data_IF_833587984183
#
_entry.id   IF_833587984183
#
_cell.length_a   1.000
_cell.length_b   1.000
_cell.length_c   1.000
_cell.angle_alpha   90.00
_cell.angle_beta   90.00
_cell.angle_gamma   90.00
#
_symmetry.space_group_name_H-M   'P 1'
#
loop_
_entity.id
_entity.type
_entity.pdbx_description
1 polymer ?
#
# COMPACT_ATOMS: atom_id res chain seq x y z
N UNK A 1 5.70 -16.06 -26.66
CA UNK A 1 7.12 -16.22 -25.48
C UNK A 1 6.92 -14.59 -25.57
N UNK A 2 5.60 -14.05 -24.20
CA UNK A 2 5.81 -13.10 -23.61
C UNK A 2 6.92 -11.97 -23.44
N UNK A 3 7.59 -11.39 -23.64
CA UNK A 3 8.30 -10.62 -23.36
C UNK A 3 7.87 -10.25 -22.27
N UNK A 4 7.87 -10.64 -20.54
CA UNK A 4 7.55 -9.60 -19.39
C UNK A 4 8.37 -8.77 -19.24
N UNK A 5 8.19 -7.23 -20.22
CA UNK A 5 8.98 -6.10 -19.68
C UNK A 5 8.33 -5.68 -18.65
N UNK A 6 9.49 -6.29 -17.62
CA UNK A 6 9.37 -5.30 -16.22
C UNK A 6 9.88 -3.96 -16.93
N UNK A 7 8.83 -3.27 -15.73
CA UNK A 7 9.21 -1.86 -15.87
C UNK A 7 10.56 -1.23 -15.72
N UNK A 8 11.46 -1.09 -16.61
CA UNK A 8 12.81 -0.05 -15.78
C UNK A 8 12.59 0.77 -14.43
N UNK A 9 13.75 0.52 -13.61
CA UNK A 9 13.17 1.42 -12.32
C UNK A 9 13.69 2.67 -13.12
N UNK A 10 13.12 4.01 -13.27
CA UNK A 10 13.63 5.23 -13.66
C UNK A 10 14.55 6.04 -12.12
N UNK A 11 15.79 6.40 -12.81
CA UNK A 11 16.48 7.33 -11.54
C UNK A 11 17.14 8.56 -12.49
N UNK A 12 18.25 9.54 -11.25
CA UNK A 12 18.68 10.04 -12.02
C UNK A 12 20.03 10.06 -12.71
N UNK A 13 20.24 10.68 -13.93
CA UNK A 13 20.90 10.35 -15.03
C UNK A 13 20.11 9.37 -16.29
N UNK A 14 19.07 8.57 -15.86
CA UNK A 14 18.71 7.93 -17.03
C UNK A 14 18.25 8.95 -17.92
N UNK A 15 17.86 8.27 -19.32
CA UNK A 15 17.01 8.61 -20.39
C UNK A 15 16.27 8.38 -21.58
N UNK A 16 15.29 8.88 -21.89
CA UNK A 16 14.53 8.57 -22.98
C UNK A 16 13.06 8.60 -22.55
N UNK A 17 12.19 7.84 -23.49
CA UNK A 17 10.96 8.33 -23.65
C UNK A 17 9.53 7.92 -22.13
N UNK A 18 10.21 7.05 -21.16
CA UNK A 18 9.82 6.47 -19.92
C UNK A 18 10.01 7.92 -19.37
N UNK A 19 11.06 8.29 -19.48
CA UNK A 19 11.62 9.56 -18.62
C UNK A 19 10.31 10.77 -19.05
N UNK A 20 10.49 11.00 -20.12
CA UNK A 20 9.23 12.60 -20.66
C UNK A 20 8.01 12.11 -20.36
N UNK A 21 7.76 10.65 -20.67
CA UNK A 21 5.84 10.55 -20.04
C UNK A 21 6.13 10.58 -18.22
N UNK A 22 7.16 10.46 -17.62
CA UNK A 22 6.97 11.05 -16.08
C UNK A 22 6.98 12.44 -16.14
N UNK A 23 7.84 12.99 -16.26
CA UNK A 23 7.67 14.43 -16.78
C UNK A 23 6.58 14.89 -16.94
N UNK A 24 6.08 14.29 -18.22
CA UNK A 24 4.98 15.20 -18.67
C UNK A 24 3.59 15.10 -17.63
N UNK A 25 3.36 13.42 -16.98
CA UNK A 25 3.08 13.09 -15.78
C UNK A 25 2.80 14.24 -14.74
N UNK A 26 4.18 14.54 -14.19
CA UNK A 26 4.56 15.35 -12.90
C UNK A 26 4.11 16.83 -13.28
N UNK A 27 4.54 17.30 -14.43
CA UNK A 27 3.84 18.91 -14.97
C UNK A 27 2.54 19.10 -15.15
N UNK A 28 1.83 18.29 -15.41
CA UNK A 28 0.07 17.73 -15.77
C UNK A 28 -0.37 18.18 -14.15
N UNK A 29 0.45 17.19 -12.68
CA UNK A 29 0.42 17.44 -11.36
C UNK A 29 0.67 18.83 -11.24
N UNK A 30 1.42 20.13 -11.73
CA UNK A 30 2.09 20.98 -11.29
C UNK A 30 2.82 20.65 -10.46
N UNK A 31 3.85 19.79 -10.24
CA UNK A 31 5.10 19.31 -9.57
C UNK A 31 6.37 19.77 -10.70
N UNK A 32 6.35 19.89 -12.12
CA UNK A 32 7.16 20.41 -12.56
C UNK A 32 7.28 21.66 -13.32
N UNK A 33 7.87 22.28 -13.16
CA UNK A 33 7.25 23.53 -14.39
C UNK A 33 7.08 23.15 -15.80
N UNK A 34 5.91 23.54 -16.75
CA UNK A 34 6.14 23.72 -18.11
C UNK A 34 7.24 24.05 -18.39
N UNK A 35 8.16 23.21 -19.61
CA UNK A 35 9.62 23.40 -19.83
C UNK A 35 9.77 24.61 -20.42
N UNK A 36 10.11 26.25 -20.24
CA UNK A 36 10.36 26.87 -20.67
C UNK A 36 12.28 26.19 -20.84
N UNK A 37 12.49 25.44 -21.95
CA UNK A 37 13.78 25.87 -22.55
C UNK A 37 14.38 27.25 -22.51
N UNK A 38 16.11 27.17 -22.44
CA UNK A 38 16.54 28.77 -22.58
C UNK A 38 16.47 28.83 -23.83
N UNK A 39 15.45 29.75 -23.47
CA UNK A 39 14.75 30.37 -25.18
C UNK A 39 15.28 32.27 -24.96
N UNK A 40 16.39 32.07 -25.40
CA UNK A 40 16.94 33.36 -26.09
C UNK A 40 15.45 34.11 -26.85
N UNK A 41 15.12 35.06 -27.08
CA UNK A 41 13.90 35.08 -27.56
C UNK A 41 13.95 35.04 -28.96
N UNK A 42 12.82 34.28 -29.58
CA UNK A 42 13.10 33.75 -30.68
C UNK A 42 11.72 34.61 -31.90
N UNK A 43 11.76 35.05 -32.80
CA UNK A 43 10.99 35.99 -33.46
C UNK A 43 9.63 35.32 -33.79
N UNK A 44 8.43 35.92 -33.91
CA UNK A 44 7.53 35.20 -34.41
C UNK A 44 6.71 34.83 -35.63
N UNK A 45 7.38 33.77 -35.88
CA UNK A 45 6.44 33.25 -37.14
C UNK A 45 7.11 31.33 -37.75
N UNK A 46 6.14 30.35 -37.59
CA UNK A 46 6.15 29.30 -37.75
C UNK A 46 5.46 28.48 -37.18
N UNK A 47 3.58 28.15 -37.20
CA UNK A 47 2.92 27.19 -37.34
C UNK A 47 3.22 26.47 -37.73
N UNK A 48 3.70 25.00 -37.30
CA UNK A 48 3.35 23.85 -37.95
C UNK A 48 4.44 22.64 -37.31
N UNK A 49 3.78 21.59 -36.58
CA UNK A 49 4.69 20.29 -35.83
C UNK A 49 5.50 20.29 -35.04
N UNK A 50 5.01 20.33 -34.04
CA UNK A 50 6.23 19.90 -32.53
C UNK A 50 6.75 18.57 -33.00
N UNK A 51 8.58 18.47 -33.00
CA UNK A 51 9.16 18.06 -33.28
C UNK A 51 9.47 16.95 -32.36
N UNK A 52 8.99 15.38 -33.50
CA UNK A 52 9.33 14.13 -32.38
C UNK A 52 10.67 13.97 -31.99
N UNK A 53 11.95 14.86 -31.53
CA UNK A 53 13.01 14.77 -30.99
C UNK A 53 13.14 15.17 -30.02
N UNK A 54 12.04 15.92 -28.83
CA UNK A 54 11.98 15.92 -27.49
C UNK A 54 12.42 14.76 -26.62
N UNK A 55 11.23 13.79 -27.13
CA UNK A 55 10.87 12.61 -26.56
C UNK A 55 12.40 11.81 -26.59
N UNK A 56 13.20 11.57 -27.03
CA UNK A 56 14.67 10.95 -26.72
C UNK A 56 15.55 11.36 -26.35
N UNK A 57 15.30 12.75 -25.96
CA UNK A 57 15.98 13.81 -24.98
C UNK A 57 16.05 13.70 -23.38
N UNK A 58 14.89 13.57 -23.03
CA UNK A 58 14.25 13.37 -21.67
C UNK A 58 15.52 13.11 -20.90
N UNK A 59 16.00 13.57 -20.02
CA UNK A 59 17.23 13.08 -18.87
C UNK A 59 16.40 13.58 -17.43
N UNK A 60 16.57 12.51 -16.59
CA UNK A 60 15.85 12.54 -15.59
C UNK A 60 16.90 13.48 -14.59
N UNK A 61 16.74 14.42 -14.74
CA UNK A 61 17.65 15.25 -13.46
C UNK A 61 16.98 15.85 -12.10
N UNK A 62 17.81 16.67 -11.51
CA UNK A 62 17.60 16.92 -9.95
C UNK A 62 15.89 17.43 -9.80
N UNK A 63 15.86 18.42 -10.47
CA UNK A 63 14.15 18.97 -10.45
C UNK A 63 13.10 17.92 -10.25
N UNK A 64 13.62 16.35 -11.47
CA UNK A 64 12.84 15.50 -12.02
C UNK A 64 12.63 14.52 -10.53
N UNK A 65 14.06 14.30 -9.96
CA UNK A 65 14.02 13.64 -8.66
C UNK A 65 13.01 14.29 -7.75
N UNK A 66 13.71 15.48 -7.52
CA UNK A 66 13.01 16.32 -6.59
C UNK A 66 11.43 16.68 -6.77
N UNK A 67 10.86 16.41 -7.60
CA UNK A 67 9.43 16.65 -7.66
C UNK A 67 8.97 14.77 -7.84
N UNK A 68 9.55 13.79 -8.15
CA UNK A 68 8.93 12.33 -7.66
C UNK A 68 8.90 12.38 -6.16
N UNK A 69 9.70 12.86 -5.46
CA UNK A 69 9.94 12.68 -3.63
C UNK A 69 8.90 13.17 -3.34
N UNK A 70 8.64 14.79 -3.83
CA UNK A 70 7.60 15.46 -3.35
C UNK A 70 6.36 14.46 -3.64
N UNK A 71 6.05 13.97 -5.16
CA UNK A 71 4.84 13.44 -5.22
C UNK A 71 5.24 12.29 -4.57
N UNK A 72 6.08 11.22 -4.29
CA UNK A 72 6.01 10.04 -3.47
C UNK A 72 6.03 10.55 -1.54
N UNK A 73 5.82 11.39 -1.44
CA UNK A 73 5.53 12.21 -0.23
C UNK A 73 4.04 12.32 0.16
N UNK A 74 3.73 13.30 -1.15
CA UNK A 74 2.31 13.64 -0.65
C UNK A 74 1.11 12.60 -1.13
N UNK A 75 1.89 11.45 -1.89
CA UNK A 75 1.18 10.41 -1.78
C UNK A 75 1.03 9.09 -0.85
N UNK A 76 1.74 9.08 0.30
CA UNK A 76 2.50 8.37 1.23
C UNK A 76 2.70 7.21 0.32
N UNK A 77 3.87 7.32 -0.77
CA UNK A 77 4.81 5.59 -1.14
C UNK A 77 5.96 6.16 -0.60
N UNK A 78 6.81 5.38 -0.88
CA UNK A 78 8.30 5.36 -0.72
C UNK A 78 9.29 6.84 -1.00
N UNK A 79 9.77 7.37 -0.15
CA UNK A 79 10.32 8.89 -0.83
C UNK A 79 11.97 8.04 -1.02
N UNK A 80 12.02 7.61 -2.19
CA UNK A 80 13.22 7.26 -2.63
C UNK A 80 13.65 7.85 -3.83
N UNK A 81 12.75 8.61 -4.37
CA UNK A 81 13.00 9.47 -5.90
C UNK A 81 13.21 8.60 -6.69
N UNK A 82 12.87 7.65 -7.05
CA UNK A 82 13.15 6.42 -7.90
C UNK A 82 11.66 6.39 -8.44
N UNK A 83 11.15 6.28 -9.74
CA UNK A 83 10.62 5.70 -11.02
C UNK A 83 10.05 4.06 -10.92
N UNK A 84 9.42 3.66 -9.47
CA UNK A 84 9.51 1.97 -9.91
C UNK A 84 7.57 1.51 -10.28
N UNK A 85 7.64 0.54 -10.77
CA UNK A 85 5.93 0.46 -10.70
C UNK A 85 5.07 1.20 -10.27
N UNK A 86 5.27 0.84 -8.74
CA UNK A 86 4.39 1.29 -7.75
C UNK A 86 3.81 2.79 -7.66
N UNK A 87 5.31 4.21 -8.48
CA UNK A 87 5.16 5.52 -8.47
C UNK A 87 4.66 5.60 -9.81
N UNK A 88 5.13 4.55 -10.63
CA UNK A 88 4.67 4.88 -11.98
C UNK A 88 3.04 5.10 -12.17
N UNK A 89 2.46 3.49 -11.87
CA UNK A 89 0.91 3.67 -11.23
C UNK A 89 0.33 4.39 -10.73
N UNK A 90 0.62 5.24 -9.20
CA UNK A 90 0.02 6.55 -8.60
C UNK A 90 0.58 7.40 -9.52
N UNK A 91 1.58 7.47 -10.11
CA UNK A 91 1.38 9.29 -11.50
C UNK A 91 0.60 8.79 -12.21
N UNK A 92 0.29 7.70 -12.89
CA UNK A 92 -1.20 7.62 -13.63
C UNK A 92 -2.29 7.74 -13.14
N UNK A 93 -2.48 7.12 -11.79
CA UNK A 93 -3.80 7.46 -11.39
C UNK A 93 -4.41 8.91 -10.86
N UNK A 94 -3.25 9.56 -10.31
CA UNK A 94 -3.43 10.71 -10.01
C UNK A 94 -3.45 11.89 -11.21
N UNK A 95 -3.35 11.34 -12.87
CA UNK A 95 -3.97 12.51 -13.60
C UNK A 95 -5.56 12.78 -13.83
N UNK A 96 -6.07 11.64 -13.29
CA UNK A 96 -7.08 11.58 -13.42
C UNK A 96 -8.46 12.20 -12.44
N UNK A 97 -9.09 12.98 -12.93
CA UNK A 97 -10.12 13.93 -11.49
C UNK A 97 -11.51 13.50 -12.39
N UNK A 98 -11.86 13.21 -10.96
CA UNK A 98 -13.51 12.68 -10.86
C UNK A 98 -14.14 13.54 -12.00
N UNK A 99 -15.16 13.36 -13.31
CA UNK A 99 -15.20 13.92 -14.13
C UNK A 99 -14.85 14.02 -15.54
N UNK A 100 -13.32 13.43 -15.56
CA UNK A 100 -12.52 13.81 -17.06
C UNK A 100 -12.83 12.56 -17.73
N UNK A 101 -13.49 11.54 -17.04
CA UNK A 101 -13.58 10.12 -17.83
C UNK A 101 -15.13 9.46 -17.05
N UNK A 102 -15.77 8.66 -18.27
CA UNK A 102 -16.57 7.69 -17.81
C UNK A 102 -16.33 6.60 -16.85
N UNK A 103 -16.55 6.52 -15.38
CA UNK A 103 -16.24 5.31 -14.77
C UNK A 103 -17.66 4.34 -14.70
N UNK A 104 -17.52 2.87 -15.32
CA UNK A 104 -17.83 1.75 -15.16
C UNK A 104 -17.15 0.36 -14.34
N UNK A 105 -18.04 -0.24 -14.24
CA UNK A 105 -17.39 -1.71 -14.30
C UNK A 105 -16.83 -2.13 -15.03
N UNK A 106 -15.78 -3.06 -15.29
CA UNK A 106 -15.33 -3.52 -16.55
C UNK A 106 -14.56 -5.13 -15.73
N UNK A 107 -14.68 -5.88 -16.18
CA UNK A 107 -14.35 -7.26 -14.96
C UNK A 107 -12.75 -7.65 -15.71
N UNK A 108 -12.85 -7.54 -16.96
CA UNK A 108 -11.51 -7.83 -17.73
C UNK A 108 -10.10 -6.48 -17.65
N UNK A 109 -10.94 -4.89 -17.29
CA UNK A 109 -10.03 -3.94 -17.37
C UNK A 109 -10.12 -3.30 -16.33
N UNK A 110 -10.74 -3.37 -15.01
CA UNK A 110 -10.90 -2.91 -13.77
C UNK A 110 -10.14 -0.64 -14.15
N UNK A 111 -10.98 0.10 -14.01
CA UNK A 111 -10.85 1.25 -14.44
C UNK A 111 -10.03 1.51 -12.80
N UNK A 112 -9.10 2.45 -12.77
CA UNK A 112 -8.49 2.77 -11.45
C UNK A 112 -8.10 4.33 -11.56
N UNK A 113 -8.02 5.06 -10.53
CA UNK A 113 -7.14 6.09 -10.40
C UNK A 113 -8.04 6.99 -9.22
N UNK A 114 -7.10 8.26 -9.35
CA UNK A 114 -7.74 9.59 -7.85
C UNK A 114 -9.64 9.79 -8.02
N UNK A 115 -9.97 10.00 -9.45
CA UNK A 115 -10.96 9.77 -10.32
C UNK A 115 -12.09 8.45 -9.52
N UNK A 116 -11.35 7.59 -9.20
CA UNK A 116 -12.38 6.41 -8.96
C UNK A 116 -12.59 6.47 -7.03
N UNK A 117 -11.18 6.53 -6.57
CA UNK A 117 -11.16 7.21 -4.69
C UNK A 117 -12.14 8.08 -4.85
N UNK A 118 -12.36 9.18 -5.08
CA UNK A 118 -12.94 10.54 -5.37
C UNK A 118 -14.76 9.72 -4.92
N UNK A 119 -14.97 9.08 -6.24
CA UNK A 119 -16.02 8.40 -6.06
C UNK A 119 -16.49 7.65 -5.21
N UNK A 120 -15.98 6.62 -5.09
CA UNK A 120 -16.26 5.97 -4.17
C UNK A 120 -16.53 6.51 -2.37
N UNK A 121 -15.65 7.43 -2.30
CA UNK A 121 -16.10 8.54 -1.08
C UNK A 121 -16.86 9.27 -1.02
N UNK A 122 -17.02 9.48 -2.17
CA UNK A 122 -18.70 10.54 -2.30
C UNK A 122 -19.83 9.67 -2.30
N UNK A 123 -19.54 8.46 -2.74
CA UNK A 123 -20.97 7.36 -2.29
C UNK A 123 -20.98 6.77 -1.30
N UNK A 124 -19.78 7.07 -0.25
CA UNK A 124 -20.13 6.33 1.08
C UNK A 124 -20.03 7.74 2.07
N UNK A 125 -19.76 8.96 1.66
CA UNK A 125 -20.54 10.06 2.21
C UNK A 125 -22.26 10.09 2.46
N UNK A 126 -22.48 9.95 1.10
CA UNK A 126 -23.91 9.93 0.82
C UNK A 126 -24.76 8.55 1.47
N UNK A 127 -24.45 7.84 2.10
CA UNK A 127 -24.96 6.63 3.42
C UNK A 127 -24.87 5.38 2.14
N UNK A 128 -23.93 5.60 1.12
CA UNK A 128 -24.04 3.51 0.17
C UNK A 128 -22.87 2.94 0.17
N UNK A 129 -22.90 1.78 0.49
CA UNK A 129 -21.52 1.14 0.22
C UNK A 129 -21.13 0.92 -0.59
N UNK A 130 -19.64 1.30 -0.56
CA UNK A 130 -19.43 1.02 -2.27
C UNK A 130 -18.21 0.33 -2.43
N UNK A 131 -17.99 -0.40 -1.14
CA UNK A 131 -16.54 -1.61 -1.12
C UNK A 131 -15.81 -0.35 -0.23
N UNK A 132 -14.24 -1.07 -0.14
CA UNK A 132 -13.34 -0.69 0.25
C UNK A 132 -12.69 0.51 -0.65
N UNK A 133 -12.59 1.94 -0.10
CA UNK A 133 -12.19 3.14 -0.81
C UNK A 133 -10.71 2.90 -1.32
N UNK A 134 -10.67 2.08 -2.51
CA UNK A 134 -8.75 1.26 -2.84
C UNK A 134 -8.44 1.91 -4.04
N UNK A 135 -9.57 3.03 -4.90
CA UNK A 135 -9.18 3.41 -5.91
C UNK A 135 -9.60 2.83 -7.31
N UNK A 136 -10.36 1.37 -7.11
CA UNK A 136 -10.52 0.34 -8.06
C UNK A 136 -11.83 0.33 -8.74
N UNK A 137 -12.30 0.79 -9.56
CA UNK A 137 -14.08 0.13 -9.60
C UNK A 137 -14.23 -1.49 -10.20
N UNK A 138 -14.27 -1.61 -8.79
CA UNK A 138 -15.07 -2.88 -8.54
C UNK A 138 -16.83 -2.97 -8.81
N UNK A 139 -17.12 -4.57 -8.46
CA UNK A 139 -18.38 -4.87 -8.87
C UNK A 139 -19.24 -4.49 -7.52
N UNK A 140 -18.22 -4.17 -6.00
CA UNK A 140 -19.14 -3.96 -5.28
C UNK A 140 -19.08 -1.58 -4.86
N UNK A 141 -18.04 -1.47 -5.95
CA UNK A 141 -18.75 -0.16 -6.57
C UNK A 141 -19.34 0.45 -7.53
N UNK A 142 -19.73 -0.81 -8.28
CA UNK A 142 -20.67 -0.49 -8.69
C UNK A 142 -21.74 -0.61 -8.24
N UNK A 143 -22.39 -1.59 -7.40
CA UNK A 143 -23.22 -2.25 -6.90
C UNK A 143 -24.04 -0.90 -6.06
N UNK A 144 -22.65 0.11 -5.47
CA UNK A 144 -23.10 1.13 -4.28
C UNK A 144 -23.83 2.18 -5.37
N UNK A 145 -22.63 2.43 -6.44
CA UNK A 145 -23.79 3.19 -7.62
C UNK A 145 -24.86 3.31 -8.56
N UNK A 146 -25.02 2.30 -7.95
CA UNK A 146 -26.95 1.46 -8.80
C UNK A 146 -27.71 1.47 -7.81
N UNK A 147 -27.51 1.34 -6.65
CA UNK A 147 -28.19 1.62 -5.83
C UNK A 147 -28.30 3.35 -5.31
N UNK A 148 -26.89 4.14 -5.08
CA UNK A 148 -27.30 5.56 -5.24
C UNK A 148 -28.21 6.33 -6.94
N UNK A 149 -28.20 5.88 -7.77
CA UNK A 149 -28.64 6.21 -8.81
C UNK A 149 -30.36 5.95 -9.20
N UNK A 150 -30.55 4.71 -8.33
CA UNK A 150 -31.78 4.06 -8.31
C UNK A 150 -33.12 4.60 -7.42
N UNK A 151 -31.90 5.70 -5.78
CA UNK A 151 -32.70 5.94 -4.94
C UNK A 151 -33.16 8.21 -5.16
N UNK A 152 -31.94 8.11 -6.11
CA UNK A 152 -31.73 9.77 -6.63
C UNK A 152 -32.68 9.70 -7.86
N UNK A 153 -33.34 8.95 -8.71
CA UNK A 153 -34.16 8.76 -9.96
C UNK A 153 -33.39 8.90 -10.75
N UNK A 154 -32.46 8.32 -11.31
CA UNK A 154 -31.37 8.36 -12.10
C UNK A 154 -31.84 7.10 -12.73
N UNK A 155 -30.70 6.99 -13.93
CA UNK A 155 -30.78 5.61 -14.65
C UNK A 155 -30.09 4.64 -13.86
N UNK A 156 -29.89 3.70 -13.49
CA UNK A 156 -29.22 2.59 -13.13
C UNK A 156 -28.36 1.70 -13.49
N UNK A 157 -27.50 2.16 -14.42
CA UNK A 157 -26.77 1.67 -15.21
C UNK A 157 -25.26 1.38 -14.38
N UNK A 158 -24.80 2.12 -13.32
CA UNK A 158 -23.77 1.35 -12.84
C UNK A 158 -22.46 2.46 -13.14
N UNK A 159 -22.87 3.60 -13.97
CA UNK A 159 -22.21 3.96 -14.85
C UNK A 159 -22.15 5.54 -13.97
N UNK A 160 -21.10 6.33 -14.11
CA UNK A 160 -20.47 7.46 -13.67
C UNK A 160 -20.26 8.35 -14.77
N UNK A 161 -21.33 8.59 -15.29
CA UNK A 161 -21.76 9.23 -16.35
C UNK A 161 -21.93 10.88 -15.97
N UNK A 162 -22.05 11.66 -16.66
CA UNK A 162 -22.70 13.33 -17.05
C UNK A 162 -23.37 13.35 -15.36
N UNK A 163 -24.58 12.58 -15.94
CA UNK A 163 -25.96 12.69 -15.16
C UNK A 163 -25.78 12.77 -13.74
N UNK A 164 -25.18 11.49 -13.39
CA UNK A 164 -24.15 10.52 -11.87
C UNK A 164 -23.55 11.72 -11.58
N UNK A 165 -22.82 12.34 -12.13
CA UNK A 165 -21.65 13.57 -11.82
C UNK A 165 -22.34 14.59 -11.32
N UNK A 166 -23.48 15.10 -12.12
CA UNK A 166 -24.15 16.15 -11.94
C UNK A 166 -24.89 15.98 -10.44
N UNK A 167 -25.67 14.73 -10.01
CA UNK A 167 -26.15 14.53 -8.62
C UNK A 167 -25.23 14.38 -7.51
N UNK A 168 -24.12 13.65 -7.79
CA UNK A 168 -23.53 13.36 -7.14
C UNK A 168 -22.68 15.16 -6.18
N UNK A 169 -22.66 15.87 -7.25
CA UNK A 169 -21.91 17.34 -7.03
C UNK A 169 -23.04 18.34 -6.31
N UNK A 170 -24.51 18.05 -6.73
CA UNK A 170 -25.57 18.73 -6.21
C UNK A 170 -25.54 18.43 -4.79
N UNK A 171 -25.47 17.07 -4.45
CA UNK A 171 -25.91 16.72 -3.14
C UNK A 171 -25.16 17.16 -2.22
N UNK A 172 -25.35 18.29 -1.38
CA UNK A 172 -24.26 18.03 -0.04
C UNK A 172 -23.88 17.18 0.96
N UNK A 173 -22.95 17.29 1.45
CA UNK A 173 -22.82 16.27 2.64
C UNK A 173 -23.97 15.93 3.55
N UNK A 174 -24.70 14.43 3.40
CA UNK A 174 -25.56 14.54 4.11
C UNK A 174 -25.11 13.44 5.86
N UNK A 175 -23.65 13.46 5.83
CA UNK A 175 -23.30 13.18 7.04
C UNK A 175 -21.80 13.72 7.44
N UNK A 176 -21.66 14.54 7.75
CA UNK A 176 -20.43 15.16 8.75
C UNK A 176 -20.36 14.14 10.18
N UNK A 177 -19.56 13.54 9.97
CA UNK A 177 -18.91 13.29 11.37
C UNK A 177 -19.92 11.65 11.57
N UNK A 178 -18.76 11.00 12.02
CA UNK A 178 -18.85 9.39 12.35
C UNK A 178 -18.05 8.79 10.81
N UNK A 179 -17.13 7.97 10.82
CA UNK A 179 -16.70 6.71 9.46
C UNK A 179 -17.63 5.41 10.10
N UNK A 180 -18.80 5.14 9.69
CA UNK A 180 -20.05 4.32 9.74
C UNK A 180 -18.81 2.68 9.30
N UNK A 181 -18.04 2.77 8.42
CA UNK A 181 -16.88 1.84 8.68
C UNK A 181 -15.87 1.43 9.28
N UNK A 182 -15.44 2.09 10.00
CA UNK A 182 -15.48 2.38 11.40
C UNK A 182 -16.07 1.21 12.29
N UNK A 183 -17.16 1.92 13.27
CA UNK A 183 -17.90 1.30 13.74
C UNK A 183 -18.23 -0.34 13.02
N UNK A 184 -18.90 -0.59 12.29
CA UNK A 184 -18.66 -2.13 11.14
C UNK A 184 -17.78 -2.82 11.77
N UNK A 185 -16.13 -2.37 11.15
CA UNK A 185 -15.20 -3.39 11.42
C UNK A 185 -14.97 -3.54 12.40
N UNK A 186 -15.28 -2.49 13.88
CA UNK A 186 -14.61 -2.65 15.14
C UNK A 186 -15.72 -3.70 15.47
N UNK A 187 -16.84 -3.14 15.08
CA UNK A 187 -17.78 -4.24 15.55
C UNK A 187 -17.84 -5.80 15.56
N UNK A 188 -17.31 -6.23 13.96
CA UNK A 188 -17.00 -7.47 13.46
C UNK A 188 -15.72 -8.10 13.85
N UNK A 189 -14.82 -7.15 14.62
CA UNK A 189 -13.75 -7.75 15.06
C UNK A 189 -13.80 -8.19 16.58
N UNK A 190 -14.68 -7.23 17.30
CA UNK A 190 -15.20 -7.67 18.96
C UNK A 190 -16.34 -8.89 19.13
N UNK A 191 -17.46 -9.18 18.10
CA UNK A 191 -18.48 -10.34 18.31
C UNK A 191 -17.46 -11.78 17.79
N UNK A 192 -16.29 -11.41 17.42
CA UNK A 192 -15.49 -12.58 16.45
C UNK A 192 -14.67 -13.25 17.45
N UNK A 193 -14.29 -12.80 18.87
CA UNK A 193 -13.54 -13.21 20.21
C UNK A 193 -12.35 -13.47 20.28
N UNK A 194 -12.08 -13.62 21.60
CA UNK A 194 -10.39 -13.75 21.40
C UNK A 194 -9.56 -15.09 21.12
N UNK A 195 -10.17 -15.92 20.39
CA UNK A 195 -9.59 -16.83 19.85
C UNK A 195 -9.24 -17.03 18.72
N UNK A 196 -8.11 -17.61 18.11
CA UNK A 196 -7.63 -17.71 16.51
C UNK A 196 -8.03 -18.66 16.11
N UNK A 197 -8.84 -19.52 16.66
CA UNK A 197 -8.92 -20.76 16.28
C UNK A 197 -10.41 -20.47 15.10
N UNK A 198 -9.95 -21.07 13.85
CA UNK A 198 -10.80 -20.30 12.68
C UNK A 198 -10.66 -19.32 11.93
N UNK A 199 -9.67 -18.64 12.09
CA UNK A 199 -9.06 -17.33 11.57
C UNK A 199 -8.11 -17.89 10.85
N UNK A 200 -8.02 -17.15 9.51
CA UNK A 200 -7.05 -17.13 8.10
C UNK A 200 -6.15 -16.15 8.39
N UNK A 201 -4.74 -16.08 8.66
CA UNK A 201 -4.04 -15.13 8.71
C UNK A 201 -3.25 -15.43 7.16
N UNK A 202 -2.57 -14.43 6.58
CA UNK A 202 -1.99 -14.45 5.35
C UNK A 202 -0.90 -13.91 6.11
N UNK A 203 0.51 -14.53 5.67
CA UNK A 203 1.85 -14.07 6.36
C UNK A 203 2.53 -14.19 4.60
N UNK A 204 3.01 -12.89 4.59
CA UNK A 204 4.10 -12.69 3.30
C UNK A 204 5.14 -12.02 3.47
N UNK A 205 6.57 -13.21 3.12
CA UNK A 205 7.57 -12.79 3.08
C UNK A 205 8.05 -12.11 1.78
N UNK A 206 8.47 -10.70 2.03
CA UNK A 206 9.16 -10.18 1.23
C UNK A 206 9.79 -11.17 0.18
N UNK A 207 10.20 -9.92 -1.13
CA UNK A 207 11.10 -10.77 -2.26
C UNK A 207 10.89 -12.20 -2.39
N UNK A 208 12.10 -12.56 -3.15
CA UNK A 208 12.13 -13.95 -3.36
C UNK A 208 12.85 -14.45 -4.66
N UNK A 209 13.25 -15.27 -4.64
CA UNK A 209 13.59 -15.91 -6.17
C UNK A 209 14.98 -15.26 -6.66
N UNK A 210 14.74 -14.77 -7.48
CA UNK A 210 15.99 -13.81 -8.54
C UNK A 210 15.95 -12.05 -7.74
N UNK A 211 14.75 -11.77 -6.65
CA UNK A 211 14.22 -11.03 -6.09
C UNK A 211 15.44 -11.06 -4.98
N UNK A 212 16.64 -10.88 -4.46
CA UNK A 212 17.10 -11.07 -3.05
C UNK A 212 16.62 -9.77 -2.04
N UNK A 213 15.87 -8.74 -2.42
CA UNK A 213 15.70 -7.50 -1.84
C UNK A 213 17.08 -7.13 -1.26
N UNK A 214 17.24 -6.40 -0.05
CA UNK A 214 18.54 -5.57 0.58
C UNK A 214 19.78 -7.02 0.54
N UNK A 215 20.74 -6.98 -0.24
CA UNK A 215 21.92 -7.72 0.33
C UNK A 215 23.11 -7.37 0.63
N UNK A 216 23.66 -8.15 1.90
CA UNK A 216 25.04 -8.01 2.78
C UNK A 216 25.78 -8.99 2.57
N UNK A 217 26.55 -8.95 1.95
CA UNK A 217 27.88 -9.89 2.22
C UNK A 217 26.97 -11.58 1.80
N UNK A 218 26.67 -12.33 2.39
CA UNK A 218 26.13 -13.68 1.98
C UNK A 218 24.74 -13.62 2.27
N UNK A 219 24.29 -12.65 3.28
CA UNK A 219 22.79 -12.50 3.83
C UNK A 219 21.98 -11.88 2.81
N UNK A 220 20.84 -12.33 2.46
CA UNK A 220 19.62 -11.56 1.86
C UNK A 220 18.75 -11.71 2.90
N UNK A 221 18.14 -10.26 2.22
CA UNK A 221 16.36 -10.28 2.90
C UNK A 221 15.40 -11.22 2.61
N UNK A 222 15.97 -11.73 1.53
CA UNK A 222 14.98 -12.80 0.87
C UNK A 222 14.62 -14.08 1.99
N UNK A 223 15.94 -14.33 2.40
CA UNK A 223 16.02 -15.67 3.00
C UNK A 223 16.07 -15.21 4.78
N UNK A 224 16.11 -13.97 5.27
CA UNK A 224 15.75 -13.72 6.67
C UNK A 224 13.94 -13.21 6.90
N UNK A 225 13.66 -12.74 5.75
CA UNK A 225 12.06 -12.23 6.12
C UNK A 225 11.22 -13.99 5.78
N UNK A 226 11.72 -14.97 5.12
CA UNK A 226 11.06 -16.11 5.07
C UNK A 226 11.53 -16.83 6.20
N UNK A 227 12.62 -16.52 6.91
CA UNK A 227 12.74 -17.74 7.55
C UNK A 227 11.89 -16.77 9.18
N UNK A 228 11.59 -15.68 9.17
CA UNK A 228 10.86 -15.22 9.88
C UNK A 228 8.98 -15.47 10.10
N UNK A 229 9.14 -15.54 8.42
CA UNK A 229 7.36 -15.75 8.21
C UNK A 229 7.14 -16.75 8.51
N UNK A 230 8.54 -17.99 8.52
CA UNK A 230 7.95 -19.55 8.74
C UNK A 230 8.09 -19.60 10.44
N UNK A 231 8.54 -18.93 11.00
CA UNK A 231 8.37 -19.00 12.51
C UNK A 231 7.27 -18.49 13.05
N UNK A 232 6.52 -17.40 12.30
CA UNK A 232 5.32 -16.80 12.71
C UNK A 232 4.41 -17.79 12.44
N UNK A 233 4.29 -18.22 11.01
CA UNK A 233 3.37 -19.48 10.67
C UNK A 233 3.10 -20.75 11.76
N UNK A 234 4.21 -21.21 11.71
CA UNK A 234 4.39 -22.35 13.10
C UNK A 234 4.10 -21.69 14.62
N UNK A 235 4.13 -20.67 15.00
CA UNK A 235 3.31 -20.26 16.24
C UNK A 235 2.15 -19.92 15.96
N UNK A 236 1.69 -19.77 15.15
CA UNK A 236 -0.17 -18.66 14.63
C UNK A 236 -1.05 -19.93 14.81
N UNK A 237 -0.26 -21.23 13.55
CA UNK A 237 -0.70 -22.22 13.40
C UNK A 237 -0.50 -22.99 14.71
N UNK A 238 -0.06 -23.29 15.46
CA UNK A 238 0.09 -23.42 17.02
C UNK A 238 -1.00 -23.27 17.98
N UNK A 239 -0.91 -21.89 18.07
CA UNK A 239 -1.98 -20.93 18.12
C UNK A 239 -3.67 -21.43 17.79
N UNK A 240 -4.05 -22.21 16.57
CA UNK A 240 -4.98 -22.75 16.24
C UNK A 240 -5.58 -22.06 14.90
N UNK A 241 -4.56 -20.96 14.74
CA UNK A 241 -4.96 -19.91 13.23
C UNK A 241 -4.57 -20.78 11.65
N UNK A 242 -5.44 -20.53 10.56
CA UNK A 242 -5.07 -21.40 9.38
C UNK A 242 -4.26 -19.99 8.91
N UNK A 243 -2.65 -20.86 8.20
CA UNK A 243 -1.90 -19.82 7.76
C UNK A 243 -1.39 -19.88 6.33
N UNK A 244 -1.10 -18.80 5.71
CA UNK A 244 -0.94 -19.36 4.56
C UNK A 244 0.18 -18.41 4.64
N UNK A 245 1.01 -18.82 3.78
CA UNK A 245 2.34 -17.91 3.50
C UNK A 245 2.27 -17.71 1.83
N UNK A 246 2.15 -16.66 1.11
CA UNK A 246 2.18 -16.22 0.02
C UNK A 246 3.35 -16.61 -1.20
N UNK A 247 4.30 -17.07 -0.75
CA UNK A 247 5.45 -17.67 -1.44
C UNK A 247 6.29 -18.98 -0.62
N UNK A 248 6.69 -19.54 -1.69
CA UNK A 248 7.57 -20.68 -1.27
C UNK A 248 8.79 -19.85 -0.99
N UNK A 249 10.29 -21.06 -0.57
CA UNK A 249 11.31 -20.29 -0.26
C UNK A 249 12.14 -19.68 -1.78
N UNK A 250 11.86 -20.01 -3.06
CA UNK A 250 12.50 -19.64 -4.40
C UNK A 250 11.63 -18.98 -5.09
N UNK A 251 10.30 -18.73 -4.40
CA UNK A 251 9.59 -18.20 -5.54
C UNK A 251 9.67 -16.38 -5.13
N UNK A 252 8.99 -15.57 -6.37
CA UNK A 252 8.56 -14.21 -6.31
C UNK A 252 7.32 -13.89 -6.85
N UNK A 253 6.20 -14.18 -6.15
CA UNK A 253 5.01 -13.72 -6.68
C UNK A 253 5.30 -11.98 -7.10
N UNK A 254 4.41 -11.52 -7.93
CA UNK A 254 4.37 -10.00 -8.09
C UNK A 254 3.65 -9.49 -6.89
N UNK A 255 3.40 -8.20 -6.81
CA UNK A 255 2.29 -7.27 -5.65
C UNK A 255 0.80 -7.90 -5.56
N UNK A 256 0.65 -7.83 -6.94
CA UNK A 256 -0.91 -8.24 -7.74
C UNK A 256 -1.68 -9.64 -7.21
N UNK A 257 -0.19 -10.77 -7.12
CA UNK A 257 -0.47 -11.84 -7.02
C UNK A 257 -0.68 -11.74 -5.72
N UNK A 258 0.10 -11.46 -5.12
CA UNK A 258 0.41 -11.48 -2.87
C UNK A 258 -1.12 -11.32 -2.30
N UNK A 259 -1.43 -9.90 -3.46
CA UNK A 259 -3.05 -9.53 -2.98
C UNK A 259 -4.05 -10.32 -3.39
N UNK A 260 -4.31 -11.09 -4.39
CA UNK A 260 -5.55 -11.84 -4.79
C UNK A 260 -5.08 -12.94 -4.06
N UNK A 261 -4.21 -13.80 -3.72
CA UNK A 261 -3.95 -15.00 -3.31
C UNK A 261 -4.19 -14.63 -1.45
N UNK A 262 -4.29 -13.67 -1.12
CA UNK A 262 -4.58 -13.27 0.23
C UNK A 262 -6.49 -12.85 0.27
N UNK A 263 -6.82 -12.59 -0.96
CA UNK A 263 -8.45 -11.85 -0.95
C UNK A 263 -9.06 -13.54 -1.70
N UNK A 264 -8.22 -14.25 -2.02
CA UNK A 264 -8.75 -15.72 -2.19
C UNK A 264 -8.87 -16.64 -1.34
N UNK A 265 -7.81 -16.56 -0.21
CA UNK A 265 -7.95 -17.54 0.66
C UNK A 265 -9.03 -16.73 1.81
N UNK A 266 -9.59 -15.11 0.86
CA UNK A 266 -10.10 -14.61 2.29
C UNK A 266 -9.93 -14.28 3.76
N UNK A 267 -8.55 -13.97 3.82
CA UNK A 267 -7.71 -13.95 4.93
C UNK A 267 -8.68 -13.01 5.80
N UNK A 268 -8.29 -13.15 7.04
CA UNK A 268 -8.90 -12.15 8.23
C UNK A 268 -7.43 -10.97 8.22
N UNK A 269 -6.46 -11.34 8.31
CA UNK A 269 -6.10 -10.75 8.64
C UNK A 269 -4.56 -10.68 7.33
N UNK A 270 -3.64 -10.00 6.71
CA UNK A 270 -2.36 -10.22 6.10
C UNK A 270 -1.36 -9.16 7.21
N UNK A 271 0.23 -9.80 7.09
CA UNK A 271 1.22 -9.16 7.43
C UNK A 271 2.28 -9.34 6.48
N UNK A 272 2.41 -8.81 6.02
CA UNK A 272 4.01 -8.60 5.38
C UNK A 272 5.06 -8.56 5.97
N UNK A 273 6.34 -8.97 6.08
CA UNK A 273 7.36 -8.78 6.24
C UNK A 273 8.14 -8.46 5.14
N UNK A 274 8.90 -7.40 5.61
CA UNK A 274 10.23 -7.01 5.11
C UNK A 274 11.72 -6.13 5.60
N UNK A 275 13.10 -5.94 5.55
CA UNK A 275 13.75 -5.31 6.14
C UNK A 275 14.15 -4.38 5.34
N UNK A 276 14.59 -3.18 5.83
CA UNK A 276 15.07 -1.88 5.04
C UNK A 276 16.06 -1.85 4.92
N UNK A 277 16.74 -0.72 3.49
CA UNK A 277 18.34 -0.66 3.55
C UNK A 277 17.47 0.68 2.73
N UNK A 278 19.08 1.66 4.20
CA UNK A 278 19.50 3.01 3.45
C UNK A 278 20.97 2.87 3.91
N UNK A 279 21.39 4.10 2.80
CA UNK A 279 23.08 4.73 2.78
C UNK A 279 23.11 5.87 3.86
N UNK A 280 22.17 6.24 4.65
CA UNK A 280 22.59 6.45 6.12
C UNK A 280 23.08 5.48 7.23
N UNK A 281 23.62 6.23 7.46
CA UNK A 281 24.54 5.12 8.53
C UNK A 281 23.49 5.18 9.70
N UNK A 282 22.61 6.05 10.52
CA UNK A 282 21.68 6.64 11.01
C UNK A 282 20.47 5.32 11.50
N UNK A 283 20.38 5.05 10.02
CA UNK A 283 18.90 4.12 9.34
C UNK A 283 19.24 2.88 10.32
N UNK A 284 18.25 2.56 10.96
CA UNK A 284 18.23 1.32 12.07
C UNK A 284 16.72 1.62 12.89
N UNK A 285 16.06 0.20 13.21
CA UNK A 285 14.87 0.30 13.81
C UNK A 285 13.68 0.02 13.14
N UNK A 286 13.16 -0.82 13.63
CA UNK A 286 11.72 -1.43 13.31
C UNK A 286 10.98 0.11 13.12
N UNK A 287 9.77 -0.44 11.61
CA UNK A 287 8.67 0.34 11.15
C UNK A 287 7.73 -0.41 11.17
N UNK A 288 6.70 0.48 10.76
CA UNK A 288 5.20 -0.74 10.82
C UNK A 288 4.53 0.13 9.58
N UNK A 289 3.72 -0.24 8.68
CA UNK A 289 3.05 0.40 7.76
C UNK A 289 1.82 -0.28 7.56
N UNK A 290 0.58 1.05 7.54
CA UNK A 290 -0.87 0.25 7.40
C UNK A 290 -1.73 1.33 5.69
N UNK A 291 -2.26 0.83 5.50
CA UNK A 291 -3.22 1.34 4.29
C UNK A 291 -4.33 2.95 4.93
N UNK A 292 -3.07 4.52 4.69
CA UNK A 292 -4.07 5.12 4.43
C UNK A 292 -3.06 6.64 3.91
N UNK A 293 -3.97 7.21 4.05
CA UNK A 293 -3.50 8.42 2.98
C UNK A 293 -3.28 9.87 4.06
N UNK A 294 -2.95 9.98 5.41
CA UNK A 294 -2.45 10.95 6.30
C UNK A 294 -3.55 11.85 6.99
N UNK A 295 -4.55 12.07 5.82
CA UNK A 295 -5.61 13.01 5.99
C UNK A 295 -6.90 12.20 5.43
N UNK A 296 -7.17 11.38 4.61
CA UNK A 296 -8.40 10.88 4.08
C UNK A 296 -8.69 9.29 4.42
N UNK A 297 -9.01 8.45 3.69
CA UNK A 297 -9.55 7.05 4.19
C UNK A 297 -7.79 6.36 4.85
N UNK A 298 -8.17 5.58 5.70
CA UNK A 298 -7.40 4.59 6.08
C UNK A 298 -7.88 3.55 7.21
N UNK A 299 -6.96 2.03 6.96
CA UNK A 299 -7.57 0.63 7.96
C UNK A 299 -7.34 1.44 9.19
N UNK A 300 -8.38 1.61 9.89
CA UNK A 300 -8.09 1.42 11.56
C UNK A 300 -7.73 0.31 12.14
N UNK A 301 -8.25 -0.66 11.58
CA UNK A 301 -7.44 -2.11 11.89
C UNK A 301 -6.53 -2.54 11.75
N UNK A 302 -6.08 -2.26 10.78
CA UNK A 302 -4.68 -1.79 10.04
C UNK A 302 -3.47 -1.18 11.05
N UNK A 303 -3.93 -0.14 10.89
CA UNK A 303 -3.61 1.09 11.74
C UNK A 303 -3.44 0.45 14.00
N UNK A 304 -4.21 0.18 14.22
CA UNK A 304 -4.38 -0.43 15.50
C UNK A 304 -3.16 -1.99 15.62
N UNK A 305 -3.23 -2.86 14.33
CA UNK A 305 -2.53 -3.48 14.69
C UNK A 305 -0.85 -3.63 14.33
N UNK A 306 -0.50 -2.94 13.14
CA UNK A 306 0.61 -1.94 13.03
C UNK A 306 1.29 -1.31 14.35
N UNK A 307 0.36 -0.65 15.08
CA UNK A 307 1.30 -0.09 16.35
C UNK A 307 1.01 -1.36 17.61
N UNK A 308 0.55 -2.02 17.34
CA UNK A 308 0.66 -3.21 18.10
C UNK A 308 1.40 -4.67 17.80
N UNK A 309 1.75 -4.70 17.02
CA UNK A 309 2.79 -5.23 16.50
C UNK A 309 4.62 -4.77 16.66
N UNK A 310 4.35 -3.33 16.13
CA UNK A 310 5.56 -2.97 16.33
C UNK A 310 6.19 -2.34 17.92
N UNK A 311 5.08 -2.09 18.79
CA UNK A 311 5.45 -2.27 20.05
C UNK A 311 5.71 -3.58 20.45
N UNK A 312 5.37 -4.92 20.32
CA UNK A 312 5.99 -5.72 20.83
C UNK A 312 7.27 -6.13 20.26
N UNK A 313 7.72 -6.10 18.96
CA UNK A 313 8.63 -6.51 18.90
C UNK A 313 9.91 -5.17 19.45
N UNK A 314 9.83 -4.17 19.67
CA UNK A 314 10.12 -3.47 20.55
C UNK A 314 10.48 -3.99 21.87
N UNK A 315 9.47 -3.84 22.51
CA UNK A 315 9.92 -4.38 23.56
C UNK A 315 10.15 -5.53 24.25
N UNK A 316 10.72 -6.36 23.04
CA UNK A 316 11.06 -7.67 23.15
C UNK A 316 12.74 -7.79 22.79
N UNK A 317 12.64 -7.10 21.40
CA UNK A 317 14.00 -6.63 21.20
C UNK A 317 14.75 -5.64 21.59
N UNK A 318 14.65 -4.44 21.90
CA UNK A 318 15.17 -3.29 22.21
C UNK A 318 15.79 -2.63 21.45
N UNK A 319 15.05 -2.20 20.16
CA UNK A 319 15.37 -1.90 18.20
C UNK A 319 14.67 -0.66 18.61
N UNK A 320 15.34 0.25 18.03
CA UNK A 320 14.63 1.78 17.64
C UNK A 320 13.37 1.86 17.32
N UNK A 321 12.37 2.90 17.63
CA UNK A 321 10.87 2.91 17.52
C UNK A 321 10.99 4.08 16.40
N UNK A 322 10.78 3.24 14.88
CA UNK A 322 10.40 4.25 13.85
C UNK A 322 9.16 4.52 13.81
N UNK A 323 7.66 4.16 14.61
CA UNK A 323 6.48 4.82 14.57
C UNK A 323 5.84 3.51 13.54
N UNK A 324 4.63 4.00 13.07
CA UNK A 324 3.37 3.60 12.39
C UNK A 324 3.23 4.26 11.58
N UNK A 325 3.25 3.94 10.51
CA UNK A 325 3.06 5.39 9.06
C UNK A 325 2.12 4.63 8.29
N UNK A 326 1.18 5.48 7.48
CA UNK A 326 0.32 5.66 6.86
C UNK A 326 0.84 5.48 5.24
N UNK A 327 0.27 4.45 4.51
CA UNK A 327 0.92 3.92 3.34
C UNK A 327 -0.18 3.66 1.93
N UNK A 328 -0.09 3.88 1.01
CA UNK A 328 -1.03 3.45 -0.18
C UNK A 328 -0.95 2.46 -0.93
N UNK A 329 0.79 1.85 -0.42
CA UNK A 329 0.84 1.02 -1.16
C UNK A 329 0.17 -0.39 -2.04
N UNK A 330 0.29 -0.55 -2.96
CA UNK A 330 -1.15 -1.59 -3.63
C UNK A 330 -1.06 -3.01 -2.33
N UNK A 331 0.12 -3.72 -1.85
CA UNK A 331 -0.33 -4.17 -1.14
C UNK A 331 -1.00 -4.15 0.02
N UNK A 332 -0.76 -2.88 0.82
CA UNK A 332 -1.69 -2.63 1.80
C UNK A 332 -3.22 -1.79 1.72
N UNK A 333 -3.33 -1.91 0.34
CA UNK A 333 -4.28 -0.74 -0.37
C UNK A 333 -5.66 -1.79 -1.13
N UNK A 334 -5.00 -2.72 -2.19
CA UNK A 334 -5.26 -3.77 -2.72
C UNK A 334 -5.92 -5.34 -1.78
N UNK A 335 -5.89 -5.24 -0.60
CA UNK A 335 -6.36 -6.23 0.15
C UNK A 335 -7.68 -5.96 0.78
N UNK A 336 -8.46 -6.54 0.67
CA UNK A 336 -9.84 -6.99 1.49
C UNK A 336 -9.82 -7.36 2.70
N UNK A 337 -8.54 -7.19 3.47
CA UNK A 337 -9.06 -7.84 4.77
C UNK A 337 -7.79 -6.60 5.65
N UNK A 338 -7.59 -6.51 6.72
CA UNK A 338 -6.40 -5.79 7.12
C UNK A 338 -5.27 -6.19 6.88
N UNK A 339 -4.52 -5.06 6.13
CA UNK A 339 -3.07 -5.52 5.89
C UNK A 339 -2.08 -4.49 6.68
N UNK A 340 -1.15 -5.30 6.90
CA UNK A 340 0.13 -4.72 7.75
C UNK A 340 1.57 -5.02 6.88
N UNK A 341 2.29 -4.02 6.98
CA UNK A 341 3.57 -4.00 6.44
C UNK A 341 4.72 -4.17 7.60
N UNK A 342 5.73 -4.84 8.08
CA UNK A 342 6.63 -4.75 9.39
C UNK A 342 7.61 -5.06 8.43
N UNK A 343 8.80 -3.93 8.83
CA UNK A 343 10.28 -4.16 8.40
C UNK A 343 10.84 -4.10 9.63
N UNK A 344 11.35 -5.19 9.95
CA UNK A 344 11.86 -5.70 10.91
C UNK A 344 13.13 -5.12 11.57
N UNK A 345 13.60 -4.41 10.97
CA UNK A 345 15.15 -4.06 11.33
C UNK A 345 15.78 -3.23 9.63
N UNK A 346 17.17 -2.78 9.83
CA UNK A 346 18.07 -2.29 8.51
C UNK A 346 18.90 -3.30 8.65
N UNK A 347 19.24 -4.12 7.39
CA UNK A 347 20.12 -4.98 7.25
C UNK A 347 21.44 -4.31 6.21
N UNK A 348 21.51 -3.06 6.27
CA UNK A 348 22.49 -2.81 5.86
C UNK A 348 23.01 -1.72 7.11
N UNK A 349 22.40 -1.45 8.30
CA UNK A 349 23.07 -1.17 9.40
C UNK A 349 23.68 -2.01 10.11
N UNK A 350 24.88 -1.78 10.38
CA UNK A 350 25.67 -3.17 11.36
C UNK A 350 25.20 -3.96 12.32
N UNK A 351 24.26 -2.98 13.84
CA UNK A 351 23.66 -3.17 14.75
C UNK A 351 22.73 -3.91 14.44
N UNK A 352 21.16 -3.96 13.70
CA UNK A 352 20.22 -4.45 13.41
C UNK A 352 20.64 -5.94 12.81
N UNK A 353 21.66 -5.47 11.52
CA UNK A 353 22.28 -6.47 10.52
C UNK A 353 22.18 -7.73 11.95
N UNK A 354 22.93 -7.66 12.95
CA UNK A 354 24.16 -8.84 13.81
C UNK A 354 22.68 -9.38 14.66
N UNK A 355 21.76 -8.11 15.37
CA UNK A 355 20.45 -8.60 16.11
C UNK A 355 20.04 -9.82 15.01
N UNK A 356 19.66 -8.94 13.78
CA UNK A 356 18.57 -9.95 12.59
C UNK A 356 19.30 -11.49 12.34
N UNK A 357 20.27 -11.84 12.19
CA UNK A 357 21.34 -12.62 12.32
C UNK A 357 20.97 -13.70 13.35
N UNK A 358 20.80 -13.24 14.45
CA UNK A 358 20.56 -13.86 15.77
C UNK A 358 19.13 -14.46 15.65
N UNK A 359 19.27 -15.81 15.74
CA UNK A 359 18.14 -17.00 15.45
C UNK A 359 16.73 -16.59 17.10
N UNK A 360 17.74 -16.50 17.83
CA UNK A 360 16.56 -16.02 19.05
C UNK A 360 16.32 -14.69 18.69
N UNK A 361 16.57 -13.47 18.24
CA UNK A 361 16.09 -12.54 17.86
C UNK A 361 14.61 -12.70 17.31
N UNK A 362 15.45 -13.67 15.97
CA UNK A 362 14.15 -13.97 14.89
C UNK A 362 13.13 -14.41 15.45
N UNK A 363 13.45 -15.07 16.48
CA UNK A 363 12.41 -15.90 17.01
C UNK A 363 11.88 -15.07 18.60
N UNK A 364 12.28 -14.31 18.94
CA UNK A 364 11.39 -13.11 19.41
C UNK A 364 10.31 -12.51 18.97
N UNK A 365 10.74 -12.30 17.42
CA UNK A 365 10.06 -10.89 16.62
C UNK A 365 9.07 -11.75 16.53
N UNK A 366 9.15 -13.09 16.35
CA UNK A 366 7.79 -14.30 15.78
C UNK A 366 6.99 -14.29 16.79
N UNK A 367 7.44 -14.53 18.21
CA UNK A 367 6.65 -14.13 19.28
C UNK A 367 5.82 -12.88 19.77
N UNK A 368 6.60 -12.11 18.96
CA UNK A 368 5.91 -10.65 19.03
C UNK A 368 4.41 -10.49 18.65
N UNK A 369 5.07 -10.39 16.95
CA UNK A 369 3.88 -10.84 16.14
C UNK A 369 2.97 -11.76 16.74
N UNK A 370 3.08 -12.95 16.96
CA UNK A 370 1.94 -13.69 17.53
C UNK A 370 1.28 -13.09 18.96
N UNK A 371 1.70 -12.80 19.85
CA UNK A 371 1.47 -11.49 20.89
C UNK A 371 0.15 -10.46 20.41
N UNK A 372 0.66 -9.57 19.39
CA UNK A 372 0.19 -8.74 18.50
C UNK A 372 -1.49 -9.19 17.57
N UNK A 373 -1.33 -10.19 17.04
CA UNK A 373 -2.66 -11.16 16.99
C UNK A 373 -3.24 -11.55 17.68
N UNK A 374 -2.87 -11.94 18.64
CA UNK A 374 -3.87 -12.45 20.16
C UNK A 374 -4.62 -10.94 20.64
N UNK A 375 -3.88 -10.38 20.78
CA UNK A 375 -4.49 -8.64 21.21
C UNK A 375 -4.84 -7.78 20.37
N UNK A 376 -5.45 -7.90 19.05
CA UNK A 376 -5.70 -7.71 18.13
C UNK A 376 -7.40 -8.26 18.42
N UNK A 377 -7.58 -9.18 18.54
CA UNK A 377 -8.73 -10.13 18.88
C UNK A 377 -9.64 -9.80 20.07
N UNK A 378 -8.40 -9.64 21.42
CA UNK A 378 -9.14 -9.12 22.88
C UNK A 378 -9.38 -8.03 22.61
N UNK A 379 -11.08 -8.12 23.78
CA UNK A 379 -11.62 -6.86 23.94
C UNK A 379 -10.60 -5.87 24.60
N UNK A 380 -11.09 -4.49 24.45
CA UNK A 380 -10.12 -3.32 25.22
C UNK A 380 -10.04 -3.17 26.16
N UNK A 381 -11.03 -4.40 27.76
CA UNK A 381 -10.79 -4.07 28.68
C UNK A 381 -9.84 -5.68 29.41
N UNK A 382 -9.50 -6.22 28.23
CA UNK A 382 -8.57 -7.19 28.44
C UNK A 382 -7.70 -7.35 27.33
N UNK A 383 -7.01 -6.14 27.08
CA UNK A 383 -5.77 -5.74 26.52
C UNK A 383 -4.45 -5.52 27.47
N UNK A 384 -3.86 -6.23 27.81
CA UNK A 384 -2.54 -5.87 28.42
C UNK A 384 -1.33 -5.59 28.14
N UNK A 385 -0.53 -4.57 28.97
CA UNK A 385 0.55 -3.89 28.72
C UNK A 385 1.35 -4.45 28.17
N UNK A 386 1.84 -3.80 26.72
CA UNK A 386 2.63 -4.23 25.80
C UNK A 386 4.29 -4.99 26.90
N UNK A 387 4.71 -6.23 26.45
CA UNK A 387 5.79 -6.74 26.55
C UNK A 387 5.00 -7.74 27.77
N UNK A 388 3.94 -7.41 28.32
CA UNK A 388 3.62 -8.03 29.81
C UNK A 388 3.38 -9.36 28.87
N UNK A 389 2.74 -9.60 27.74
CA UNK A 389 1.92 -10.43 27.47
C UNK A 389 2.62 -12.10 27.27
N UNK A 390 2.35 -12.78 28.34
CA UNK A 390 2.83 -14.44 27.85
C UNK A 390 2.09 -15.38 27.78
N UNK A 391 2.72 -15.85 26.56
CA UNK A 391 1.90 -16.69 25.76
C UNK A 391 2.03 -18.29 26.90
N UNK A 392 0.48 -18.75 26.89
CA UNK A 392 0.09 -19.95 27.96
C UNK A 392 1.34 -20.69 27.00
N UNK A 393 2.14 -21.61 27.98
CA UNK A 393 3.26 -22.95 27.52
C UNK A 393 2.39 -23.81 26.25
N UNK A 394 2.76 -24.51 25.47
CA UNK A 394 1.73 -25.22 24.69
C UNK A 394 1.74 -26.69 25.73
#
# INVERSE_FOLDING_TARGET
MGTDSRMQILRLGDRGAAVADVQTALRSLGLLPDGDGAATPRPPQAMATLPDVALDSAVFDDATELAVRHFQQNRGLSVDGRVGEETYRALNEARWSLGDRLLRYDPERPVRGDDVISLQERVHELGYDAGPVDGVFGAETETGLRAFQRDYGLTADGTCGPATLRALRQLGRKVTGGRPQLLRQSASLVESGPHLIGRRIVVDPGHGGEDAGCTEGETTESDLVFDLASRIEGRLAAAGATVYLTRGRHQNPSPAERTAFANDARADLFIALHLDAHSSEHARGVASYYYGTGSGPSSTVGEQFANLARREVLARTGMLDLGSHPKTWDLLRMTRMPAVRLDCGYLSHPVDRLLLLDARVRSAIASAVLAAVQRLYLPAEADPPTGTFVLPAP
#
